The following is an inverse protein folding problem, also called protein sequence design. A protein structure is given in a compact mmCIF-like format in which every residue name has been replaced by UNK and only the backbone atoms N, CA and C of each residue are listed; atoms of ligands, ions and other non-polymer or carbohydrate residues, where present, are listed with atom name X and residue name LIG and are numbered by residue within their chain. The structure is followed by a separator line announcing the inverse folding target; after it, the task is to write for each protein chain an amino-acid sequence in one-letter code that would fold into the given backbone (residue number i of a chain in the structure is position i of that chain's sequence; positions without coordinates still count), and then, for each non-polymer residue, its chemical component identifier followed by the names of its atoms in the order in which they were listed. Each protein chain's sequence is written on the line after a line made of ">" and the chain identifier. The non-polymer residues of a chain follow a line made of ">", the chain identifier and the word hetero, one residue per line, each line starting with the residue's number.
data_IF_573586701306
#
_entry.id   IF_573586701306
#
_cell.length_a   1.000
_cell.length_b   1.000
_cell.length_c   1.000
_cell.angle_alpha   90.00
_cell.angle_beta   90.00
_cell.angle_gamma   90.00
#
_symmetry.space_group_name_H-M   'P 1'
#
loop_
_entity.id
_entity.type
_entity.pdbx_description
1 polymer ?
#
# COMPACT_ATOMS: atom_id res chain seq x y z
N UNK A 1 18.20 -23.51 -7.39
CA UNK A 1 17.75 -22.30 -6.42
C UNK A 1 17.77 -20.68 -7.22
N UNK A 2 19.14 -20.78 -7.55
CA UNK A 2 19.13 -19.27 -8.04
C UNK A 2 18.31 -18.93 -9.59
N UNK A 3 18.33 -19.72 -10.14
CA UNK A 3 18.06 -20.32 -11.70
C UNK A 3 16.07 -19.69 -11.75
N UNK A 4 15.97 -20.51 -10.48
CA UNK A 4 14.23 -20.57 -10.35
C UNK A 4 13.73 -19.11 -9.75
N UNK A 5 14.41 -18.71 -8.59
CA UNK A 5 14.49 -17.07 -8.48
C UNK A 5 14.02 -16.07 -9.57
N UNK A 6 14.92 -16.24 -10.74
CA UNK A 6 15.37 -15.20 -11.49
C UNK A 6 14.72 -15.69 -12.79
N UNK A 7 13.94 -16.65 -13.15
CA UNK A 7 13.21 -16.74 -13.54
C UNK A 7 11.45 -16.41 -13.10
N UNK A 8 11.43 -16.15 -11.89
CA UNK A 8 10.40 -15.87 -11.37
C UNK A 8 10.21 -14.13 -11.37
N UNK A 9 11.08 -14.12 -11.21
CA UNK A 9 11.73 -12.38 -11.16
C UNK A 9 11.70 -11.83 -13.19
N UNK A 10 11.61 -12.82 -14.15
CA UNK A 10 11.46 -13.03 -15.37
C UNK A 10 12.68 -11.70 -15.83
N UNK A 11 13.76 -12.25 -14.96
CA UNK A 11 15.05 -11.50 -15.19
C UNK A 11 15.68 -12.43 -16.39
N UNK A 12 16.94 -12.36 -17.30
CA UNK A 12 17.82 -12.90 -18.01
C UNK A 12 19.08 -12.84 -17.40
N UNK A 13 19.79 -13.99 -17.61
CA UNK A 13 20.97 -14.17 -16.82
C UNK A 13 22.08 -12.91 -16.53
N UNK A 14 21.83 -12.16 -18.49
CA UNK A 14 22.70 -11.09 -18.90
C UNK A 14 21.77 -9.87 -17.99
N UNK A 15 21.00 -9.64 -18.01
CA UNK A 15 19.79 -8.67 -16.80
C UNK A 15 20.60 -8.84 -15.59
N UNK A 16 19.96 -9.71 -14.73
CA UNK A 16 20.67 -9.86 -13.50
C UNK A 16 22.08 -9.80 -13.18
N UNK A 17 22.96 -9.99 -13.64
CA UNK A 17 24.78 -9.93 -13.97
C UNK A 17 24.62 -8.45 -13.78
N UNK A 18 23.97 -7.48 -14.76
CA UNK A 18 24.18 -6.35 -14.81
C UNK A 18 23.86 -5.45 -13.44
N UNK A 19 22.85 -5.99 -13.40
CA UNK A 19 21.82 -5.47 -12.26
C UNK A 19 22.43 -5.60 -10.78
N UNK A 20 23.31 -6.86 -10.75
CA UNK A 20 23.98 -7.19 -9.40
C UNK A 20 25.51 -6.43 -9.41
N UNK A 21 26.12 -6.29 -10.34
CA UNK A 21 27.55 -6.05 -10.71
C UNK A 21 28.46 -6.74 -10.41
N UNK A 22 28.12 -8.18 -11.60
CA UNK A 22 28.93 -9.38 -11.87
C UNK A 22 28.98 -9.74 -13.34
N UNK A 23 29.74 -10.58 -13.66
CA UNK A 23 29.58 -11.09 -15.09
C UNK A 23 28.77 -12.25 -15.02
N UNK A 24 27.88 -12.58 -15.84
CA UNK A 24 26.80 -13.32 -16.42
C UNK A 24 27.64 -14.63 -16.88
N UNK A 25 28.80 -14.72 -16.98
CA UNK A 25 29.29 -16.37 -16.80
C UNK A 25 29.71 -16.65 -15.33
N UNK A 26 29.50 -15.74 -14.17
CA UNK A 26 29.73 -16.00 -12.95
C UNK A 26 28.53 -16.39 -12.52
N UNK A 27 27.09 -15.65 -12.93
CA UNK A 27 25.82 -16.05 -12.78
C UNK A 27 25.64 -17.16 -13.16
N UNK A 28 25.71 -17.68 -14.52
CA UNK A 28 25.40 -18.82 -15.10
C UNK A 28 26.67 -20.53 -14.71
N UNK A 29 27.81 -19.99 -13.90
CA UNK A 29 28.34 -20.84 -13.16
C UNK A 29 27.87 -21.24 -11.54
N UNK A 30 27.04 -20.61 -10.77
CA UNK A 30 26.44 -20.55 -9.76
C UNK A 30 25.34 -20.87 -10.21
N UNK A 31 24.27 -20.81 -11.13
CA UNK A 31 22.92 -21.39 -11.55
C UNK A 31 23.04 -22.81 -11.68
N UNK A 32 24.57 -23.00 -11.78
CA UNK A 32 24.71 -24.58 -12.84
C UNK A 32 25.11 -25.44 -11.55
N UNK A 33 25.68 -24.89 -10.22
CA UNK A 33 26.25 -25.47 -8.85
C UNK A 33 28.05 -25.44 -9.35
N UNK A 34 28.35 -25.02 -10.16
CA UNK A 34 29.98 -24.97 -10.11
C UNK A 34 30.92 -23.89 -9.76
N UNK A 35 30.38 -23.06 -9.22
CA UNK A 35 31.09 -22.14 -8.25
C UNK A 35 30.25 -22.05 -6.69
N UNK A 36 31.53 -21.54 -5.82
CA UNK A 36 30.26 -21.19 -4.90
C UNK A 36 30.87 -19.66 -4.71
N UNK A 37 29.44 -19.38 -4.86
CA UNK A 37 29.78 -17.31 -4.64
C UNK A 37 29.81 -16.68 -3.34
N UNK A 38 31.30 -15.84 -2.76
CA UNK A 38 31.11 -14.72 -1.83
C UNK A 38 29.63 -14.53 -1.34
N UNK A 39 30.06 -14.81 -0.15
CA UNK A 39 28.30 -14.50 0.77
C UNK A 39 27.82 -12.56 0.43
N UNK A 40 28.71 -11.56 -0.04
CA UNK A 40 29.37 -10.22 -0.93
C UNK A 40 28.21 -10.37 -2.11
N UNK A 41 28.45 -11.51 -2.88
CA UNK A 41 27.78 -11.73 -3.79
C UNK A 41 26.56 -11.82 -4.18
N UNK A 42 26.33 -13.19 -2.91
CA UNK A 42 24.91 -13.73 -2.84
C UNK A 42 24.14 -12.41 -2.60
N UNK A 43 24.35 -11.59 -1.86
CA UNK A 43 23.61 -10.58 -1.11
C UNK A 43 23.12 -9.92 -2.09
N UNK A 44 23.80 -9.49 -3.07
CA UNK A 44 24.04 -9.00 -4.69
C UNK A 44 22.79 -8.97 -5.39
N UNK A 45 22.48 -10.82 -5.54
CA UNK A 45 21.99 -10.83 -6.38
C UNK A 45 20.47 -11.33 -5.25
N UNK A 46 20.68 -11.26 -4.22
CA UNK A 46 19.07 -11.57 -3.83
C UNK A 46 18.55 -10.25 -3.50
N UNK A 47 19.32 -9.58 -3.71
CA UNK A 47 18.72 -7.70 -3.08
C UNK A 47 18.01 -8.02 -4.64
N UNK A 48 18.98 -8.32 -5.91
CA UNK A 48 17.88 -7.59 -6.89
C UNK A 48 17.04 -8.98 -7.48
N UNK A 49 16.87 -9.82 -6.85
CA UNK A 49 15.64 -10.50 -6.86
C UNK A 49 14.27 -10.53 -6.26
N UNK A 50 14.73 -9.67 -4.78
CA UNK A 50 13.83 -8.96 -4.04
C UNK A 50 13.54 -7.84 -4.56
N UNK A 51 14.29 -6.86 -4.78
CA UNK A 51 13.91 -5.81 -5.32
C UNK A 51 13.61 -5.60 -6.39
N UNK A 52 13.00 -6.50 -7.30
CA UNK A 52 12.72 -6.36 -8.72
C UNK A 52 11.64 -7.21 -8.74
N UNK A 53 10.13 -7.05 -7.86
CA UNK A 53 8.98 -7.13 -7.74
C UNK A 53 8.65 -6.16 -6.43
N UNK A 54 9.13 -5.10 -6.95
CA UNK A 54 8.86 -3.95 -6.04
C UNK A 54 7.11 -3.54 -6.33
N UNK A 55 6.17 -4.35 -5.22
CA UNK A 55 5.06 -4.02 -5.18
C UNK A 55 4.48 -2.53 -5.73
N UNK A 56 4.12 -2.01 -6.79
CA UNK A 56 3.04 -0.88 -6.39
C UNK A 56 1.63 -0.73 -5.72
N UNK A 57 1.35 0.72 -5.46
CA UNK A 57 0.12 0.71 -4.69
C UNK A 57 -0.92 0.17 -5.14
N UNK A 58 -1.00 0.17 -6.39
CA UNK A 58 -1.95 -0.49 -7.66
C UNK A 58 -2.35 -2.61 -7.33
N UNK A 59 -1.00 -2.49 -6.49
CA UNK A 59 -1.23 -4.29 -6.61
C UNK A 59 -1.09 -4.65 -5.23
N UNK A 60 -1.47 -3.32 -4.64
CA UNK A 60 -1.69 -3.95 -2.66
C UNK A 60 -3.61 -3.57 -2.19
N UNK A 61 -3.84 -1.81 -2.89
CA UNK A 61 -4.84 -1.53 -2.56
C UNK A 61 -6.07 -1.93 -2.58
N UNK A 62 -7.04 -1.75 -1.51
CA UNK A 62 -8.66 -2.29 -2.13
C UNK A 62 -8.77 -1.54 -2.86
N UNK A 63 -9.78 -1.58 -4.06
CA UNK A 63 -10.33 -0.66 -5.17
C UNK A 63 -11.55 0.13 -4.38
N UNK A 64 -12.08 0.78 -4.89
CA UNK A 64 -12.96 1.48 -4.96
C UNK A 64 -13.39 2.00 -3.34
N UNK A 65 -12.30 2.73 -3.18
CA UNK A 65 -12.37 2.93 -1.52
C UNK A 65 -13.85 4.05 -1.23
N UNK A 66 -14.76 3.41 -0.45
CA UNK A 66 -16.12 3.80 -0.04
C UNK A 66 -15.57 4.85 0.94
N UNK A 67 -16.42 6.45 0.42
CA UNK A 67 -16.29 7.63 0.81
C UNK A 67 -17.71 7.82 1.68
N UNK A 68 -17.02 9.18 2.45
CA UNK A 68 -18.49 9.88 2.89
C UNK A 68 -18.68 11.16 2.27
N UNK A 69 -19.65 12.16 2.33
CA UNK A 69 -19.88 13.19 2.31
C UNK A 69 -20.05 14.00 3.35
N UNK A 70 -19.56 15.44 3.64
CA UNK A 70 -19.38 16.13 4.73
C UNK A 70 -20.64 16.26 5.55
N UNK A 71 -21.60 16.21 4.61
CA UNK A 71 -23.50 16.80 5.07
C UNK A 71 -24.09 14.81 5.19
N UNK A 72 -23.53 14.25 5.11
CA UNK A 72 -23.86 12.85 5.47
C UNK A 72 -23.82 12.64 6.80
N UNK A 73 -25.11 12.33 7.78
CA UNK A 73 -25.23 11.99 9.15
C UNK A 73 -24.36 10.80 9.71
N UNK A 74 -23.94 10.99 10.76
CA UNK A 74 -23.01 10.12 11.34
C UNK A 74 -23.61 8.60 11.54
N UNK A 75 -25.09 8.75 11.91
CA UNK A 75 -25.68 7.41 11.93
C UNK A 75 -25.51 6.37 10.14
N UNK A 76 -25.64 6.97 9.39
CA UNK A 76 -25.13 6.43 8.26
C UNK A 76 -24.02 5.99 7.70
N UNK A 77 -22.75 6.84 8.25
CA UNK A 77 -21.38 6.88 8.47
C UNK A 77 -20.79 5.32 9.15
N UNK A 78 -21.47 5.32 10.29
CA UNK A 78 -21.40 4.06 11.24
C UNK A 78 -22.01 2.78 10.93
N UNK A 79 -23.16 2.80 10.00
CA UNK A 79 -23.46 1.72 9.88
C UNK A 79 -22.97 0.91 8.72
N UNK A 80 -22.37 2.28 7.59
CA UNK A 80 -21.59 1.55 7.00
C UNK A 80 -20.27 1.26 7.00
N UNK A 81 -19.76 1.74 8.14
CA UNK A 81 -18.17 1.00 8.75
C UNK A 81 -18.44 0.18 8.98
N UNK A 82 -19.81 -0.32 9.68
CA UNK A 82 -19.69 -1.91 10.77
C UNK A 82 -20.41 -2.73 9.41
N UNK A 83 -20.93 -2.19 8.55
CA UNK A 83 -21.74 -3.37 7.53
C UNK A 83 -20.34 -3.64 6.41
N UNK A 84 -19.20 -2.90 6.46
CA UNK A 84 -18.23 -3.41 5.77
C UNK A 84 -17.32 -3.60 6.65
N UNK A 85 -17.13 -3.52 7.73
CA UNK A 85 -15.97 -4.04 8.52
C UNK A 85 -14.69 -3.15 8.66
N UNK A 86 -15.33 -1.51 7.81
CA UNK A 86 -13.35 -0.62 8.01
C UNK A 86 -14.08 0.61 8.91
N UNK A 87 -12.73 0.57 9.32
CA UNK A 87 -12.91 1.70 10.31
C UNK A 87 -12.35 3.01 10.41
N UNK A 88 -12.23 3.58 8.93
CA UNK A 88 -12.34 4.89 8.26
C UNK A 88 -12.47 5.25 7.03
N UNK A 89 -13.18 6.25 6.81
CA UNK A 89 -13.60 6.55 5.46
C UNK A 89 -13.28 7.95 4.96
N UNK A 90 -12.88 7.97 3.61
CA UNK A 90 -12.49 9.58 3.43
C UNK A 90 -13.62 10.41 2.80
N UNK A 91 -13.88 11.28 3.41
CA UNK A 91 -14.64 12.68 3.60
C UNK A 91 -14.41 12.91 2.26
N UNK A 92 -15.00 13.07 0.85
CA UNK A 92 -15.44 13.68 -0.41
C UNK A 92 -16.34 14.90 -0.58
N UNK A 93 -15.65 15.85 -1.07
CA UNK A 93 -16.83 16.74 -1.96
C UNK A 93 -16.50 17.89 -2.81
N UNK A 94 -16.95 17.42 -4.24
CA UNK A 94 -17.13 18.13 -5.48
C UNK A 94 -15.68 17.46 -6.13
N UNK A 95 -15.22 16.51 -5.63
CA UNK A 95 -14.36 15.32 -5.95
C UNK A 95 -13.09 15.68 -5.40
N UNK A 96 -13.27 16.47 -4.60
CA UNK A 96 -12.06 16.42 -3.39
C UNK A 96 -11.71 16.01 -2.25
N UNK A 97 -10.57 15.16 -1.75
CA UNK A 97 -10.85 14.78 -0.45
C UNK A 97 -10.69 16.07 0.52
N UNK A 98 -11.71 16.29 1.48
CA UNK A 98 -11.59 17.53 2.09
C UNK A 98 -11.43 16.96 3.84
N UNK A 99 -11.84 15.55 3.98
CA UNK A 99 -11.12 14.86 5.56
C UNK A 99 -11.41 13.51 5.36
N UNK A 100 -11.37 12.90 6.44
CA UNK A 100 -11.14 11.63 6.38
C UNK A 100 -12.12 11.61 8.01
N UNK A 101 -13.82 10.21 7.90
CA UNK A 101 -13.74 10.01 9.27
C UNK A 101 -13.70 8.81 10.00
N UNK A 102 -13.13 8.61 11.00
CA UNK A 102 -12.89 7.32 11.70
C UNK A 102 -13.45 6.54 12.81
N UNK A 103 -13.65 5.83 13.45
CA UNK A 103 -14.09 5.42 14.60
C UNK A 103 -13.59 6.10 15.79
N UNK A 104 -12.83 6.17 15.67
CA UNK A 104 -12.06 6.92 16.46
C UNK A 104 -12.66 8.51 16.76
N UNK A 105 -12.79 9.14 15.69
CA UNK A 105 -13.26 10.67 15.54
C UNK A 105 -14.60 10.82 16.07
N UNK A 106 -15.05 9.20 16.05
CA UNK A 106 -16.47 9.48 16.61
C UNK A 106 -17.07 8.85 18.11
N UNK A 107 -16.47 8.09 18.41
CA UNK A 107 -16.09 7.67 19.60
C UNK A 107 -15.34 8.67 20.68
N UNK A 108 -14.70 9.43 20.32
CA UNK A 108 -14.32 10.29 21.16
C UNK A 108 -14.83 11.49 21.35
N UNK A 109 -16.30 11.75 20.73
CA UNK A 109 -17.45 12.88 20.68
C UNK A 109 -18.54 12.00 20.79
N UNK A 110 -18.61 11.09 21.36
CA UNK A 110 -20.03 10.48 21.09
C UNK A 110 -20.66 11.48 22.67
N UNK A 111 -22.12 11.80 22.35
CA UNK A 111 -22.51 12.28 23.27
C UNK A 111 -24.41 11.80 22.55
N UNK A 112 -25.70 12.32 23.00
CA UNK A 112 -26.59 11.47 22.78
C UNK A 112 -27.26 12.04 21.59
N UNK A 113 -26.92 12.82 21.15
CA UNK A 113 -27.17 13.50 19.61
C UNK A 113 -26.45 13.42 18.18
N UNK A 114 -25.29 12.40 18.66
CA UNK A 114 -23.99 12.05 17.38
C UNK A 114 -24.74 11.54 16.31
N UNK A 115 -25.66 10.81 16.30
CA UNK A 115 -26.13 9.94 15.29
C UNK A 115 -26.97 10.33 14.19
N UNK A 116 -27.27 11.85 14.88
CA UNK A 116 -28.17 13.18 13.49
C UNK A 116 -26.97 14.12 13.55
N UNK A 117 -25.95 14.09 13.73
CA UNK A 117 -24.66 15.29 13.72
C UNK A 117 -24.46 14.95 12.21
N UNK A 118 -23.75 15.85 11.51
CA UNK A 118 -22.85 16.06 9.87
C UNK A 118 -21.24 15.22 10.56
N UNK A 119 -21.24 14.82 9.63
CA UNK A 119 -19.61 14.11 9.50
C UNK A 119 -19.00 15.48 9.52
N UNK A 120 -18.66 16.44 8.78
CA UNK A 120 -18.16 17.83 8.76
C UNK A 120 -17.67 18.47 10.30
N UNK A 121 -17.99 17.72 11.22
CA UNK A 121 -18.10 18.14 13.18
C UNK A 121 -17.12 16.91 13.45
N UNK A 122 -17.08 16.23 12.80
CA UNK A 122 -16.72 14.64 13.01
C UNK A 122 -14.93 14.85 12.55
N UNK A 123 -14.69 14.91 11.18
CA UNK A 123 -13.84 14.54 10.36
C UNK A 123 -12.13 14.76 10.74
N UNK A 124 -11.60 13.79 10.91
CA UNK A 124 -9.73 14.60 10.88
C UNK A 124 -9.40 15.45 9.41
N UNK A 125 -8.42 15.71 9.26
CA UNK A 125 -7.45 16.30 8.18
C UNK A 125 -7.65 15.01 7.37
N UNK A 126 -7.46 14.61 5.37
CA UNK A 126 -7.21 13.96 4.69
C UNK A 126 -6.19 13.22 5.23
N UNK A 127 -6.26 11.90 4.54
CA UNK A 127 -5.23 10.51 4.70
C UNK A 127 -4.40 11.39 4.10
N UNK A 128 -3.33 10.83 3.51
CA UNK A 128 -2.28 10.93 2.22
C UNK A 128 -2.77 10.92 1.02
N UNK A 129 -2.60 11.31 0.03
CA UNK A 129 -2.49 10.53 -1.18
C UNK A 129 -1.36 10.09 -1.82
N UNK A 130 -1.47 9.31 -2.52
CA UNK A 130 0.26 8.98 -3.45
C UNK A 130 -0.96 8.09 -4.43
N UNK A 131 -0.27 8.16 -5.51
CA UNK A 131 -0.09 7.68 -7.21
C UNK A 131 -0.20 5.97 -7.55
N UNK A 132 -0.56 5.68 -8.09
CA UNK A 132 -0.96 4.43 -7.97
C UNK A 132 0.27 3.35 -8.40
N UNK A 133 0.93 3.85 -9.04
CA UNK A 133 2.31 3.15 -9.27
C UNK A 133 3.48 3.35 -8.44
N UNK A 134 3.22 3.84 -7.44
CA UNK A 134 4.19 4.25 -5.68
C UNK A 134 4.37 3.33 -5.54
N UNK A 135 5.77 2.60 -5.36
CA UNK A 135 6.32 1.51 -4.75
C UNK A 135 5.71 2.01 -3.27
N UNK A 136 5.37 0.00 -2.62
CA UNK A 136 4.70 -0.36 -1.56
C UNK A 136 6.20 0.16 -0.53
N UNK A 137 7.05 -0.23 -0.86
CA UNK A 137 8.48 0.42 0.28
C UNK A 137 8.54 1.88 0.26
N UNK A 138 7.94 2.87 -0.42
CA UNK A 138 8.10 4.52 -0.29
C UNK A 138 6.83 4.51 0.71
N UNK A 139 6.00 3.87 0.56
CA UNK A 139 4.89 4.21 1.95
C UNK A 139 4.76 3.58 3.23
N UNK A 140 5.24 2.71 3.57
CA UNK A 140 5.77 2.09 4.62
C UNK A 140 5.78 3.44 5.39
N UNK A 141 6.85 4.44 5.66
CA UNK A 141 6.94 5.52 6.77
C UNK A 141 5.81 5.93 6.38
N UNK A 142 5.00 6.27 5.76
CA UNK A 142 3.70 6.80 5.93
C UNK A 142 2.99 6.04 6.48
N UNK A 143 2.53 4.81 6.45
CA UNK A 143 1.80 4.07 7.38
C UNK A 143 2.15 4.19 8.77
N UNK A 144 3.75 4.46 9.32
CA UNK A 144 4.06 4.59 10.60
C UNK A 144 2.96 5.78 11.24
N UNK A 145 2.75 6.59 10.39
CA UNK A 145 2.05 8.11 11.11
C UNK A 145 0.58 7.91 10.89
N UNK A 146 0.39 6.86 10.06
CA UNK A 146 -1.23 7.38 9.18
C UNK A 146 -1.79 5.69 9.41
N UNK A 147 -3.21 5.51 9.79
CA UNK A 147 -3.77 4.31 9.48
C UNK A 147 -4.25 3.99 8.27
N UNK A 148 -3.93 5.09 7.11
CA UNK A 148 -3.74 4.73 5.37
C UNK A 148 -3.67 5.55 4.62
N UNK A 149 -3.59 5.35 3.63
CA UNK A 149 -2.72 6.11 2.28
C UNK A 149 -4.34 5.90 1.67
N UNK A 150 -4.62 6.82 1.00
CA UNK A 150 -5.22 6.73 -0.76
C UNK A 150 -4.78 6.54 -1.51
N UNK A 151 -5.23 5.87 -2.76
CA UNK A 151 -3.96 5.84 -3.43
C UNK A 151 -5.66 6.56 -5.32
N UNK A 152 -4.38 7.08 -5.82
CA UNK A 152 -4.59 8.52 -7.23
C UNK A 152 -4.09 7.67 -8.76
N UNK A 153 -5.03 7.79 -9.60
CA UNK A 153 -5.02 7.65 -10.52
C UNK A 153 -5.51 8.90 -10.76
N UNK A 154 -4.26 10.02 -11.38
CA UNK A 154 -4.79 11.49 -12.16
C UNK A 154 -5.29 11.90 -10.64
N UNK A 155 -6.28 12.73 -10.82
CA UNK A 155 -7.04 13.51 -9.36
C UNK A 155 -7.69 12.44 -8.62
N UNK A 156 -8.32 11.28 -9.70
CA UNK A 156 -9.23 10.63 -8.82
C UNK A 156 -8.47 9.64 -8.09
N UNK A 157 -9.70 9.13 -6.88
CA UNK A 157 -9.23 8.47 -5.78
C UNK A 157 -9.50 7.04 -6.32
N UNK A 158 -8.89 5.97 -6.68
CA UNK A 158 -8.84 4.73 -7.02
C UNK A 158 -8.99 3.71 -5.80
N UNK A 159 -8.45 4.11 -4.99
CA UNK A 159 -8.13 2.90 -3.65
C UNK A 159 -7.51 3.35 -2.23
N UNK A 160 -7.90 2.61 -1.42
CA UNK A 160 -7.07 2.70 -0.21
C UNK A 160 -5.97 1.46 0.46
N UNK A 161 -4.98 1.99 0.61
CA UNK A 161 -4.15 0.76 1.54
C UNK A 161 -4.06 0.76 3.16
N UNK A 162 -3.94 0.39 3.81
CA UNK A 162 -4.24 0.64 5.65
C UNK A 162 -2.80 -0.53 5.88
N UNK A 163 -2.67 -0.15 7.66
CA UNK A 163 -2.11 -1.05 8.11
C UNK A 163 -2.11 -2.91 7.24
N UNK A 164 -3.25 -3.27 7.34
CA UNK A 164 -3.84 -4.68 7.25
C UNK A 164 -3.38 -5.06 6.37
N UNK A 165 -3.29 -3.86 5.06
CA UNK A 165 -2.85 -4.85 3.63
C UNK A 165 -1.11 -4.82 3.61
N UNK A 166 -0.55 -4.00 4.57
CA UNK A 166 0.96 -4.33 4.71
C UNK A 166 1.00 -5.66 5.16
N UNK A 167 0.49 -6.18 6.15
CA UNK A 167 0.46 -7.25 6.99
C UNK A 167 0.27 -8.43 6.38
N UNK A 168 -0.34 -8.60 5.15
CA UNK A 168 -0.38 -9.17 3.84
C UNK A 168 0.69 -9.74 2.86
N UNK A 169 1.82 -8.79 2.74
CA UNK A 169 2.82 -9.06 2.56
C UNK A 169 3.99 -9.83 3.37
N UNK A 170 3.52 -10.15 4.39
CA UNK A 170 4.63 -11.11 4.81
C UNK A 170 4.11 -12.54 4.68
N UNK A 171 3.58 -12.97 3.44
CA UNK A 171 3.23 -14.04 3.01
C UNK A 171 3.98 -14.79 2.31
#
# INVERSE_FOLDING_TARGET
>A
MLKKLRTEAELTQRKLAELAGVSQAHIAKIEQGKVDPRLSTVNKILQVLTEGKERICKDMMTEGAISAKPDDVILKVSEVMVRHAISQMPVIEQNTVVGTITEESIIRNLSSNTANEKVRKFMNPPLPIVPEDTNVSAIRPILEKHQGILVARGTRIVGIITRSDMLKTIR
#
